data_IF_293849637943
#
_entry.id   IF_293849637943
#
_cell.length_a   1.000
_cell.length_b   1.000
_cell.length_c   1.000
_cell.angle_alpha   90.00
_cell.angle_beta   90.00
_cell.angle_gamma   90.00
#
_symmetry.space_group_name_H-M   'P 1'
#
loop_
_entity.id
_entity.type
_entity.pdbx_description
1 polymer ?
#
# COMPACT_ATOMS: atom_id res chain seq x y z
N UNK A 1 -19.93 5.43 -14.65
CA UNK A 1 -19.13 4.31 -13.39
C UNK A 1 -17.65 3.84 -13.83
N UNK A 2 -17.12 3.59 -12.95
CA UNK A 2 -15.75 3.45 -12.83
C UNK A 2 -14.34 4.36 -12.69
N UNK A 3 -15.05 5.68 -12.20
CA UNK A 3 -13.95 6.87 -11.67
C UNK A 3 -13.23 6.48 -10.23
N UNK A 4 -14.03 6.02 -9.51
CA UNK A 4 -13.32 5.71 -8.26
C UNK A 4 -12.33 4.73 -8.24
N UNK A 5 -12.16 3.86 -9.05
CA UNK A 5 -10.81 2.49 -9.39
C UNK A 5 -9.97 3.73 -9.71
N UNK A 6 -10.00 4.31 -10.40
CA UNK A 6 -8.88 5.27 -10.94
C UNK A 6 -8.12 6.33 -10.16
N UNK A 7 -8.95 6.83 -9.22
CA UNK A 7 -8.54 7.52 -8.19
C UNK A 7 -7.92 6.73 -6.87
N UNK A 8 -8.90 5.35 -6.81
CA UNK A 8 -8.47 5.08 -5.10
C UNK A 8 -6.76 4.45 -5.36
N UNK A 9 -6.47 4.31 -6.82
CA UNK A 9 -5.17 3.24 -7.10
C UNK A 9 -4.14 4.43 -6.91
N UNK A 10 -4.07 5.26 -6.90
CA UNK A 10 -3.41 6.62 -7.14
C UNK A 10 -3.08 6.96 -5.84
N UNK A 11 -4.26 7.20 -4.66
CA UNK A 11 -4.21 7.62 -3.66
C UNK A 11 -3.65 6.81 -2.61
N UNK A 12 -3.87 5.29 -2.60
CA UNK A 12 -3.12 4.97 -1.93
C UNK A 12 -1.95 4.74 -1.82
N UNK A 13 -1.31 4.29 -3.38
CA UNK A 13 0.47 4.50 -3.27
C UNK A 13 0.99 6.11 -3.37
N UNK A 14 0.41 7.45 -3.44
CA UNK A 14 0.46 8.51 -2.90
C UNK A 14 0.44 8.45 -0.93
N UNK A 15 0.13 8.04 -0.31
CA UNK A 15 -0.52 8.36 0.74
C UNK A 15 0.38 7.45 1.94
N UNK A 16 1.10 6.66 1.73
CA UNK A 16 2.46 5.68 1.66
C UNK A 16 3.20 6.40 2.38
N UNK A 17 4.00 7.58 2.51
CA UNK A 17 4.53 8.41 2.58
C UNK A 17 4.59 9.29 3.73
N UNK A 18 3.47 9.64 4.02
CA UNK A 18 3.48 10.77 4.96
C UNK A 18 2.20 9.75 6.31
N UNK A 19 1.78 8.62 5.92
CA UNK A 19 0.86 8.28 7.28
C UNK A 19 1.57 8.11 8.29
N UNK A 20 2.56 7.32 8.83
CA UNK A 20 3.25 7.34 10.18
C UNK A 20 2.71 8.28 11.24
N UNK A 21 2.97 9.49 10.78
CA UNK A 21 2.57 10.89 11.54
C UNK A 21 1.58 10.88 11.87
N UNK A 22 0.53 11.06 11.02
CA UNK A 22 -0.83 10.93 11.35
C UNK A 22 -1.66 9.72 11.59
N UNK A 23 -0.91 8.93 11.40
CA UNK A 23 -1.70 7.26 12.34
C UNK A 23 -1.24 7.54 13.77
N UNK A 24 0.15 8.12 14.21
CA UNK A 24 0.19 8.23 15.46
C UNK A 24 -0.35 9.46 16.13
N UNK A 25 -0.75 10.23 15.94
CA UNK A 25 -1.62 11.28 16.71
C UNK A 25 -3.29 10.93 16.32
N UNK A 26 -3.69 10.22 15.56
CA UNK A 26 -4.68 9.59 14.93
C UNK A 26 -4.96 8.50 16.33
N UNK A 27 -3.98 7.52 16.55
CA UNK A 27 -4.19 6.71 17.72
C UNK A 27 -3.81 7.28 19.03
N UNK A 28 -2.82 8.16 19.42
CA UNK A 28 -3.05 8.96 20.71
C UNK A 28 -4.51 9.63 20.76
N UNK A 29 -5.15 10.37 20.21
CA UNK A 29 -5.73 11.32 20.03
C UNK A 29 -7.41 10.48 20.30
N UNK A 30 -7.60 9.02 19.27
CA UNK A 30 -8.41 8.09 19.47
C UNK A 30 -8.18 7.82 20.60
N UNK A 31 -7.03 6.86 21.22
CA UNK A 31 -6.92 6.46 22.20
C UNK A 31 -7.35 7.25 23.69
N UNK A 32 -7.01 8.60 23.82
CA UNK A 32 -7.51 9.39 25.00
C UNK A 32 -8.65 9.84 24.86
N UNK A 33 -9.29 9.49 22.96
CA UNK A 33 -11.16 10.14 23.66
C UNK A 33 -12.07 8.47 24.14
N UNK A 34 -11.29 7.37 23.71
CA UNK A 34 -11.85 5.89 24.08
C UNK A 34 -11.91 5.00 24.97
N UNK A 35 -10.57 5.75 25.60
CA UNK A 35 -9.75 4.86 27.14
C UNK A 35 -9.14 6.08 28.15
N UNK A 36 -8.99 7.58 27.79
CA UNK A 36 -8.74 8.08 28.57
C UNK A 36 -7.36 8.37 28.37
N UNK A 37 -6.64 8.69 29.50
CA UNK A 37 -5.34 8.70 29.85
C UNK A 37 -4.33 7.36 29.62
N UNK A 38 -5.08 6.17 29.81
CA UNK A 38 -4.75 4.94 29.42
C UNK A 38 -4.08 4.66 28.07
N UNK A 39 -5.12 5.12 27.14
CA UNK A 39 -5.25 5.06 26.03
C UNK A 39 -3.79 5.49 25.42
N UNK A 40 -3.40 6.69 26.18
CA UNK A 40 -1.83 7.12 25.79
C UNK A 40 -0.77 6.25 24.99
N UNK A 41 -1.02 5.14 25.94
CA UNK A 41 -0.11 3.37 25.67
C UNK A 41 -0.78 2.67 24.96
N UNK A 42 -1.98 2.42 25.04
CA UNK A 42 -2.96 1.47 24.36
C UNK A 42 -3.32 2.06 22.63
N UNK A 43 -3.32 3.67 22.83
CA UNK A 43 -3.37 4.21 21.51
C UNK A 43 -2.51 3.62 20.21
N UNK A 44 -1.21 3.97 20.19
CA UNK A 44 -0.17 3.71 19.34
C UNK A 44 0.08 1.98 19.50
N UNK A 45 0.31 1.29 20.20
CA UNK A 45 0.14 0.14 20.18
C UNK A 45 -0.41 -0.84 19.22
N UNK A 46 -2.46 -0.27 19.28
CA UNK A 46 -3.17 -0.81 18.56
C UNK A 46 -3.06 -0.47 17.14
N UNK A 47 -2.79 1.06 17.18
CA UNK A 47 -2.58 1.28 15.69
C UNK A 47 -1.23 0.69 15.19
N UNK A 48 -0.45 0.44 16.13
CA UNK A 48 0.93 -0.31 15.10
C UNK A 48 0.93 -1.73 14.60
N UNK A 49 -0.07 -2.54 15.90
CA UNK A 49 -0.70 -3.66 15.38
C UNK A 49 -1.34 -3.85 14.09
N UNK A 50 -2.48 -2.64 14.42
CA UNK A 50 -3.89 -2.80 13.16
C UNK A 50 -2.46 -2.29 11.51
N UNK A 51 -1.76 -1.56 11.63
CA UNK A 51 -1.10 -0.84 10.26
C UNK A 51 -0.04 -2.08 9.83
N UNK A 52 0.61 -2.79 10.81
CA UNK A 52 1.48 -4.06 10.51
C UNK A 52 0.41 -5.12 9.80
N UNK A 53 -0.92 -5.08 10.49
CA UNK A 53 -1.99 -6.47 9.66
C UNK A 53 -2.61 -5.25 8.64
N UNK A 54 -2.39 -4.77 8.66
CA UNK A 54 -2.95 -4.01 7.16
C UNK A 54 -2.09 -3.88 5.89
N UNK A 55 -1.02 -3.40 6.50
CA UNK A 55 0.64 -3.37 5.58
C UNK A 55 0.34 -4.88 4.66
N UNK A 56 0.52 -5.96 5.99
CA UNK A 56 0.64 -7.67 5.47
C UNK A 56 -0.25 -7.79 4.47
N UNK A 57 -1.72 -7.45 4.63
CA UNK A 57 -2.55 -7.22 3.62
C UNK A 57 -2.13 -6.55 2.24
N UNK A 58 -1.92 -5.34 1.83
CA UNK A 58 -1.24 -4.68 1.18
C UNK A 58 0.07 -5.13 0.26
N UNK A 59 0.54 -6.16 1.02
CA UNK A 59 1.76 -6.74 0.65
C UNK A 59 1.93 -8.15 -0.04
N UNK A 60 0.75 -8.22 -0.39
CA UNK A 60 0.28 -9.55 -1.32
C UNK A 60 0.41 -8.68 -1.99
N UNK A 61 -0.40 -8.14 -2.46
CA UNK A 61 -0.04 -7.18 -3.94
C UNK A 61 0.97 -7.08 -4.53
N UNK A 62 2.09 -7.61 -5.12
CA UNK A 62 3.32 -7.00 -5.50
C UNK A 62 3.31 -5.90 -6.28
N UNK A 63 3.96 -5.40 -6.09
CA UNK A 63 4.05 -3.99 -6.67
C UNK A 63 4.30 -3.94 -8.16
N UNK A 64 3.52 -3.64 -9.01
CA UNK A 64 3.60 -3.32 -10.35
C UNK A 64 4.36 -2.69 -11.03
N UNK A 65 5.47 -3.29 -11.73
CA UNK A 65 6.81 -2.81 -11.81
C UNK A 65 6.60 -1.55 -12.73
N UNK A 66 7.68 -0.63 -11.27
CA UNK A 66 7.46 1.03 -11.33
C UNK A 66 7.96 1.74 -13.02
N UNK A 67 8.50 1.06 -13.66
CA UNK A 67 9.36 1.66 -14.90
C UNK A 67 8.54 0.52 -16.02
N UNK A 68 7.97 1.40 -16.87
CA UNK A 68 7.74 1.55 -18.05
C UNK A 68 8.35 0.31 -18.96
N UNK A 69 9.84 0.66 -18.73
CA UNK A 69 10.87 0.44 -19.55
C UNK A 69 11.06 -1.14 -18.98
N UNK A 70 10.92 -1.59 -17.62
CA UNK A 70 11.11 -2.78 -17.22
C UNK A 70 9.54 -3.98 -17.78
N UNK A 71 8.54 -3.39 -18.43
CA UNK A 71 7.39 -4.54 -18.75
C UNK A 71 7.78 -3.96 -19.96
N UNK A 72 8.13 -3.07 -21.09
CA UNK A 72 8.35 -3.06 -22.56
C UNK A 72 9.58 -4.21 -22.96
N UNK A 73 10.58 -4.44 -21.61
CA UNK A 73 11.66 -5.39 -21.88
C UNK A 73 11.19 -6.76 -21.82
N UNK A 74 10.60 -6.90 -20.92
CA UNK A 74 10.24 -8.15 -20.25
C UNK A 74 8.72 -8.25 -21.62
N UNK A 75 8.21 -7.59 -21.91
CA UNK A 75 6.82 -7.74 -23.20
C UNK A 75 7.92 -8.12 -25.01
N UNK A 76 9.14 -7.32 -24.79
CA UNK A 76 10.25 -7.78 -26.54
C UNK A 76 10.72 -9.10 -25.62
N UNK A 77 10.78 -9.53 -24.65
CA UNK A 77 11.94 -10.78 -24.40
C UNK A 77 10.92 -11.54 -24.43
N UNK A 78 9.35 -11.79 -24.23
CA UNK A 78 8.26 -13.07 -24.50
C UNK A 78 7.90 -12.92 -25.64
N UNK A 79 7.78 -11.33 -26.52
CA UNK A 79 7.33 -12.19 -27.87
C UNK A 79 8.68 -11.87 -28.95
N UNK A 80 10.23 -12.31 -28.48
CA UNK A 80 11.67 -12.97 -29.33
C UNK A 80 11.68 -14.57 -29.19
N UNK A 81 11.04 -14.88 -27.56
CA UNK A 81 10.72 -16.22 -27.49
C UNK A 81 9.49 -16.69 -28.09
N UNK A 82 8.41 -16.36 -28.26
CA UNK A 82 7.40 -16.40 -29.42
C UNK A 82 7.77 -16.82 -30.98
N UNK A 83 8.12 -15.76 -31.75
CA UNK A 83 8.67 -15.76 -32.61
C UNK A 83 10.12 -16.79 -33.15
N UNK A 84 10.49 -17.49 -32.36
CA UNK A 84 11.22 -18.28 -32.36
C UNK A 84 10.52 -19.99 -31.95
N UNK A 85 9.28 -19.80 -31.33
CA UNK A 85 8.88 -21.28 -31.17
C UNK A 85 7.84 -21.43 -32.44
N UNK A 86 7.60 -20.95 -33.14
CA UNK A 86 6.57 -20.84 -34.82
C UNK A 86 7.55 -21.40 -36.00
N UNK A 87 8.74 -21.35 -35.35
CA UNK A 87 9.97 -21.57 -37.09
C UNK A 87 10.85 -23.27 -36.70
#
# INVERSE_FOLDING_TARGET
>A
MGTMDNVIRPMLIRMGADLPMILILSGVIGGLIAFGMIGLFIGPVLLAVSWRLFDAWLQEVPPPPKDPDQVLAELEALNVSNINSEK
#
